data_IF_208536699700
#
_entry.id   IF_208536699700
#
_cell.length_a   1.000
_cell.length_b   1.000
_cell.length_c   1.000
_cell.angle_alpha   90.00
_cell.angle_beta   90.00
_cell.angle_gamma   90.00
#
_symmetry.space_group_name_H-M   'P 1'
#
loop_
_entity.id
_entity.type
_entity.pdbx_description
1 polymer ?
#
# COMPACT_ATOMS: atom_id res chain seq x y z
N UNK A 1 -27.28 5.09 37.01
CA UNK A 1 -27.71 4.64 35.79
C UNK A 1 -26.65 3.90 34.71
N UNK A 2 -25.54 3.53 35.26
CA UNK A 2 -25.63 1.81 35.92
C UNK A 2 -26.22 1.08 35.02
N UNK A 3 -25.13 0.45 33.86
CA UNK A 3 -25.60 -0.80 33.75
C UNK A 3 -23.94 -1.56 33.31
N UNK A 4 -23.31 -1.70 33.82
CA UNK A 4 -22.51 -3.25 33.54
C UNK A 4 -23.21 -4.24 34.34
N UNK A 5 -23.45 -5.66 33.94
CA UNK A 5 -22.35 -6.28 33.36
C UNK A 5 -22.45 -7.28 32.88
N UNK A 6 -21.53 -8.35 32.47
CA UNK A 6 -21.17 -10.21 32.10
C UNK A 6 -20.48 -10.59 31.36
N UNK A 7 -18.68 -10.97 31.52
CA UNK A 7 -19.20 -12.00 32.30
C UNK A 7 -19.45 -13.56 31.74
N UNK A 8 -18.54 -13.82 30.82
CA UNK A 8 -18.31 -15.09 30.75
C UNK A 8 -16.80 -15.64 30.23
N UNK A 9 -16.50 -16.77 31.55
CA UNK A 9 -15.19 -17.94 31.11
C UNK A 9 -15.74 -18.90 30.25
N UNK A 10 -14.58 -19.07 29.18
CA UNK A 10 -14.77 -20.45 29.10
C UNK A 10 -12.53 -20.56 29.20
N UNK A 11 -12.38 -21.96 28.68
CA UNK A 11 -12.24 -22.63 29.96
C UNK A 11 -10.26 -22.74 29.34
N UNK A 12 -9.93 -23.82 30.12
CA UNK A 12 -8.48 -24.40 29.66
C UNK A 12 -8.88 -25.53 28.50
N UNK A 13 -7.91 -25.69 27.96
CA UNK A 13 -7.67 -27.00 27.65
C UNK A 13 -6.21 -27.74 28.33
N UNK A 14 -7.08 -29.24 28.85
CA UNK A 14 -6.75 -30.41 29.00
C UNK A 14 -5.18 -30.50 29.38
N UNK A 15 -4.59 -31.20 30.29
CA UNK A 15 -3.40 -31.84 30.67
C UNK A 15 -3.67 -33.15 29.90
N UNK A 16 -3.31 -33.42 29.16
CA UNK A 16 -3.15 -35.37 28.64
C UNK A 16 -2.36 -36.06 28.53
N UNK A 17 -2.48 -37.03 28.95
CA UNK A 17 -1.99 -38.49 29.52
C UNK A 17 -0.57 -39.29 28.63
N UNK A 18 0.28 -39.61 29.68
CA UNK A 18 1.38 -40.61 29.75
C UNK A 18 0.79 -41.46 28.54
N UNK A 19 1.59 -42.05 27.71
CA UNK A 19 1.44 -43.43 27.04
C UNK A 19 2.24 -44.59 27.80
N UNK A 20 1.50 -45.95 28.34
CA UNK A 20 2.20 -46.96 28.78
C UNK A 20 3.45 -47.49 27.70
N UNK A 21 4.16 -48.37 28.79
CA UNK A 21 4.77 -49.24 28.38
C UNK A 21 4.33 -51.06 27.43
N UNK A 22 5.21 -50.83 26.53
CA UNK A 22 4.86 -52.21 26.29
C UNK A 22 6.29 -53.62 26.70
N UNK A 23 5.85 -54.45 27.96
CA UNK A 23 6.10 -55.83 27.70
C UNK A 23 7.12 -56.41 27.01
N UNK A 24 8.13 -56.76 28.01
CA UNK A 24 9.46 -57.79 28.23
C UNK A 24 8.98 -58.79 27.52
N UNK A 25 10.03 -58.99 26.24
CA UNK A 25 9.93 -60.58 25.31
C UNK A 25 11.26 -61.27 25.70
N UNK A 26 11.18 -62.25 26.59
CA UNK A 26 12.62 -62.99 27.27
C UNK A 26 12.99 -63.41 26.06
N UNK A 27 14.48 -62.61 25.46
CA UNK A 27 15.07 -63.32 24.62
C UNK A 27 16.45 -64.07 24.95
N UNK A 28 16.73 -65.17 25.02
CA UNK A 28 17.90 -65.97 25.16
C UNK A 28 19.14 -65.09 25.30
N UNK A 29 19.86 -65.00 26.81
CA UNK A 29 21.02 -64.43 26.43
C UNK A 29 21.89 -65.41 26.66
N UNK A 30 22.60 -65.83 24.73
CA UNK A 30 23.69 -66.60 25.11
C UNK A 30 24.61 -65.47 25.34
N UNK A 31 25.17 -66.17 26.53
CA UNK A 31 26.70 -65.98 27.77
C UNK A 31 27.92 -66.51 26.25
N UNK A 32 27.88 -65.02 24.91
CA UNK A 32 29.39 -64.94 24.05
C UNK A 32 30.51 -64.52 25.31
N UNK A 33 31.26 -65.50 25.76
CA UNK A 33 32.48 -65.02 26.58
C UNK A 33 33.36 -64.31 25.70
N UNK A 34 33.01 -62.72 25.76
CA UNK A 34 34.09 -61.49 25.62
C UNK A 34 35.22 -61.48 25.33
N UNK A 35 36.33 -61.95 24.49
CA UNK A 35 37.60 -62.41 24.23
C UNK A 35 38.51 -61.19 24.95
N UNK A 36 39.57 -61.53 25.84
CA UNK A 36 39.85 -60.54 27.00
C UNK A 36 40.48 -59.12 26.22
N UNK A 37 41.12 -59.24 24.64
CA UNK A 37 41.65 -58.51 24.17
C UNK A 37 40.54 -57.21 23.86
N UNK A 38 39.26 -57.52 23.54
CA UNK A 38 38.11 -56.73 23.48
C UNK A 38 37.92 -55.54 24.11
N UNK A 39 38.68 -55.75 25.99
CA UNK A 39 38.26 -55.18 26.62
C UNK A 39 39.91 -53.88 26.71
N UNK A 40 40.55 -54.02 26.02
CA UNK A 40 41.91 -53.29 26.36
C UNK A 40 41.50 -51.90 24.97
N UNK A 41 40.59 -52.06 24.12
CA UNK A 41 40.15 -51.46 22.83
C UNK A 41 39.10 -50.58 23.37
N UNK A 42 37.92 -50.97 23.93
CA UNK A 42 36.92 -49.87 24.57
C UNK A 42 37.69 -48.57 25.15
N UNK A 43 38.34 -48.84 25.95
CA UNK A 43 38.64 -47.55 27.04
C UNK A 43 38.69 -46.26 26.08
N UNK A 44 39.76 -46.10 25.27
CA UNK A 44 40.18 -44.70 25.01
C UNK A 44 38.92 -44.69 24.07
N UNK A 45 37.76 -45.23 23.30
CA UNK A 45 37.00 -44.95 22.62
C UNK A 45 35.63 -44.26 23.41
N UNK A 46 35.31 -44.82 24.48
CA UNK A 46 35.06 -43.94 25.90
C UNK A 46 35.10 -42.60 25.75
N UNK A 47 36.75 -42.46 26.31
CA UNK A 47 37.03 -40.96 26.37
C UNK A 47 37.10 -39.97 25.18
N UNK A 48 37.23 -40.39 24.42
CA UNK A 48 36.56 -39.60 22.77
C UNK A 48 34.86 -39.77 22.84
N UNK A 49 34.29 -40.04 23.14
CA UNK A 49 32.50 -40.35 22.86
C UNK A 49 32.53 -39.16 24.60
N UNK A 50 32.94 -39.35 25.65
CA UNK A 50 33.19 -37.99 26.35
C UNK A 50 33.36 -37.00 26.12
N UNK A 51 34.23 -36.71 25.56
CA UNK A 51 35.24 -35.39 25.12
C UNK A 51 34.14 -34.55 24.05
N UNK A 52 33.85 -35.74 22.84
CA UNK A 52 32.82 -35.27 22.18
C UNK A 52 31.49 -34.33 22.61
N UNK A 53 31.11 -35.33 23.22
CA UNK A 53 29.87 -34.66 24.16
C UNK A 53 29.78 -33.63 24.77
N UNK A 54 30.86 -33.42 25.47
CA UNK A 54 30.93 -32.16 26.36
C UNK A 54 31.46 -31.70 25.25
N UNK A 55 32.29 -31.27 24.69
CA UNK A 55 32.34 -30.26 23.56
C UNK A 55 31.02 -29.89 22.81
N UNK A 56 30.19 -31.12 22.26
CA UNK A 56 29.23 -30.73 22.23
C UNK A 56 28.13 -29.71 23.17
N UNK A 57 27.64 -30.04 24.22
CA UNK A 57 27.33 -29.63 25.30
C UNK A 57 27.63 -27.89 25.93
N UNK A 58 28.90 -27.79 25.81
CA UNK A 58 29.71 -26.88 25.96
C UNK A 58 29.17 -25.96 24.73
N UNK A 59 29.36 -26.25 23.76
CA UNK A 59 28.56 -25.14 22.67
C UNK A 59 27.47 -24.63 22.56
N UNK A 60 26.57 -25.81 22.55
CA UNK A 60 25.15 -25.45 23.20
C UNK A 60 24.55 -24.52 24.21
N UNK A 61 25.66 -24.82 25.24
CA UNK A 61 25.20 -24.34 26.58
C UNK A 61 25.85 -22.86 27.07
N UNK A 62 27.25 -22.41 26.44
CA UNK A 62 27.86 -21.35 26.58
C UNK A 62 28.31 -20.24 25.13
N UNK A 63 27.92 -20.92 24.03
CA UNK A 63 28.17 -19.96 22.96
C UNK A 63 26.56 -19.07 22.60
N UNK A 64 26.57 -18.01 23.56
CA UNK A 64 24.52 -17.22 22.84
C UNK A 64 25.14 -16.77 21.28
N UNK A 65 24.18 -17.11 20.79
CA UNK A 65 23.93 -16.54 19.38
C UNK A 65 24.01 -14.94 19.91
N UNK A 66 25.64 -14.32 19.22
CA UNK A 66 25.48 -12.69 18.84
C UNK A 66 24.40 -12.39 18.18
N UNK A 67 23.72 -11.20 18.90
CA UNK A 67 22.40 -10.55 18.24
C UNK A 67 23.63 -9.94 17.50
N UNK A 68 22.84 -9.72 16.06
CA UNK A 68 23.66 -8.65 14.84
C UNK A 68 22.41 -7.52 14.88
N UNK A 69 21.02 -7.82 14.28
CA UNK A 69 20.28 -6.68 13.94
C UNK A 69 19.41 -6.67 14.64
N UNK A 70 18.30 -5.87 14.59
CA UNK A 70 16.92 -5.45 15.80
C UNK A 70 15.80 -6.43 15.59
N UNK A 71 15.87 -7.27 13.90
CA UNK A 71 14.91 -8.18 13.95
C UNK A 71 15.31 -9.42 14.84
N UNK A 72 16.60 -9.87 15.09
CA UNK A 72 17.21 -10.77 15.95
C UNK A 72 16.99 -10.51 17.77
N UNK A 73 17.34 -8.75 17.88
CA UNK A 73 16.97 -8.59 19.12
C UNK A 73 15.13 -8.90 19.24
N UNK A 74 14.47 -8.05 18.65
CA UNK A 74 12.55 -8.48 18.83
C UNK A 74 12.45 -10.03 19.01
N UNK A 75 13.16 -10.69 18.16
CA UNK A 75 13.10 -12.03 18.27
C UNK A 75 13.68 -13.12 19.80
N UNK A 76 14.78 -12.65 20.11
CA UNK A 76 15.12 -12.94 21.66
C UNK A 76 14.25 -12.77 22.67
N UNK A 77 14.17 -13.67 23.72
CA UNK A 77 13.14 -13.70 24.74
C UNK A 77 13.74 -12.97 25.92
N UNK A 78 13.14 -11.67 26.45
CA UNK A 78 12.80 -11.04 26.95
C UNK A 78 14.11 -9.63 26.75
N UNK A 79 14.39 -9.02 25.74
CA UNK A 79 14.55 -7.65 25.31
C UNK A 79 13.30 -7.24 25.44
N UNK A 80 13.47 -5.92 25.65
CA UNK A 80 12.66 -4.63 26.10
C UNK A 80 12.65 -4.10 24.67
N UNK A 81 11.75 -3.82 24.40
CA UNK A 81 11.17 -2.27 23.07
C UNK A 81 10.83 -1.48 23.98
N UNK A 82 11.59 0.01 23.12
CA UNK A 82 11.49 1.04 23.93
C UNK A 82 10.27 1.40 22.89
N UNK A 83 9.02 2.29 22.87
CA UNK A 83 8.32 3.28 22.12
C UNK A 83 8.65 4.27 21.88
N UNK A 84 10.03 4.49 21.84
CA UNK A 84 10.36 5.72 20.89
C UNK A 84 10.55 5.73 19.36
N UNK A 85 10.75 6.93 18.95
CA UNK A 85 11.22 7.13 17.19
C UNK A 85 12.26 7.71 17.09
N UNK A 86 13.12 6.82 16.41
CA UNK A 86 12.92 5.33 15.89
C UNK A 86 13.19 4.36 16.95
N UNK A 87 12.65 3.36 16.66
CA UNK A 87 12.45 2.37 17.77
C UNK A 87 13.58 1.64 17.85
N UNK A 88 13.64 1.32 19.46
CA UNK A 88 15.26 0.87 20.13
C UNK A 88 14.53 -1.00 20.73
N UNK A 89 15.76 -1.68 20.74
CA UNK A 89 15.33 -2.90 21.04
C UNK A 89 16.50 -2.74 22.29
N UNK A 90 16.16 -3.85 23.59
CA UNK A 90 16.85 -3.70 24.41
C UNK A 90 17.28 -4.96 24.76
N UNK A 91 18.25 -5.87 24.73
CA UNK A 91 18.38 -7.09 24.55
C UNK A 91 18.46 -7.30 26.50
N UNK A 92 18.66 -8.59 26.81
CA UNK A 92 19.23 -8.26 28.11
C UNK A 92 20.22 -8.45 28.83
N UNK A 93 21.04 -8.38 28.14
CA UNK A 93 23.07 -7.49 28.09
C UNK A 93 22.96 -6.43 28.62
N UNK A 94 22.00 -5.71 27.97
CA UNK A 94 21.65 -4.40 27.50
C UNK A 94 22.42 -3.50 26.16
N UNK A 95 22.83 -4.41 25.04
CA UNK A 95 22.98 -3.99 23.80
C UNK A 95 21.78 -3.86 23.35
N UNK A 96 21.94 -2.00 22.69
CA UNK A 96 21.03 -1.45 22.24
C UNK A 96 20.91 -1.64 20.46
N UNK A 97 19.72 -2.27 19.90
CA UNK A 97 20.10 -1.92 18.50
C UNK A 97 18.48 -1.49 18.26
N UNK A 98 19.29 -0.18 17.75
CA UNK A 98 17.76 0.99 16.67
C UNK A 98 17.11 0.22 15.41
N UNK A 99 15.97 0.12 15.03
CA UNK A 99 15.52 0.04 14.00
C UNK A 99 16.16 1.14 12.94
N UNK A 100 17.25 0.75 12.06
CA UNK A 100 17.28 1.56 10.90
C UNK A 100 16.25 2.05 10.17
N UNK A 101 15.82 3.40 10.39
CA UNK A 101 14.74 3.80 9.03
C UNK A 101 15.73 3.92 8.17
N UNK A 102 15.49 2.48 7.01
CA UNK A 102 15.80 3.18 5.60
C UNK A 102 15.19 4.20 5.17
N UNK A 103 16.20 5.54 5.08
CA UNK A 103 15.16 6.77 4.28
C UNK A 103 14.41 6.43 3.15
N UNK A 104 12.84 6.63 3.42
CA UNK A 104 12.01 5.80 2.53
C UNK A 104 12.70 6.30 1.23
N UNK A 105 13.70 5.29 -0.01
CA UNK A 105 14.00 6.01 -1.06
C UNK A 105 12.28 6.41 -1.55
N UNK A 106 12.03 7.23 -1.59
CA UNK A 106 10.64 7.99 -2.22
C UNK A 106 11.38 7.96 -3.57
N UNK A 107 10.62 6.74 -4.37
CA UNK A 107 10.36 6.29 -5.93
C UNK A 107 10.55 7.76 -6.28
N UNK A 108 11.09 7.80 -7.47
CA UNK A 108 11.14 8.60 -8.42
C UNK A 108 10.03 9.29 -8.93
N UNK A 109 9.81 10.80 -9.05
CA UNK A 109 8.54 11.90 -8.34
C UNK A 109 7.42 10.95 -8.70
N UNK A 110 6.59 10.72 -7.76
CA UNK A 110 5.26 10.45 -8.18
C UNK A 110 4.84 12.10 -8.50
N UNK A 111 3.57 11.45 -9.95
CA UNK A 111 3.13 12.86 -10.28
C UNK A 111 2.23 13.23 -9.07
N UNK A 112 2.15 14.65 -9.61
CA UNK A 112 1.66 15.94 -8.25
C UNK A 112 0.36 15.30 -8.36
N UNK A 113 -0.90 14.55 -9.04
CA UNK A 113 -1.74 14.38 -8.93
C UNK A 113 -2.05 12.75 -7.83
N UNK A 114 -0.97 12.15 -8.18
CA UNK A 114 -0.77 10.98 -6.92
C UNK A 114 -0.68 10.91 -5.82
N UNK A 115 0.51 12.31 -5.31
CA UNK A 115 0.52 13.43 -4.17
C UNK A 115 -0.63 13.59 -3.36
N UNK A 116 -1.42 14.42 -4.25
CA UNK A 116 -2.40 15.20 -3.96
C UNK A 116 -3.45 14.37 -3.49
N UNK A 117 -3.60 13.19 -4.29
CA UNK A 117 -4.69 12.01 -3.93
C UNK A 117 -4.69 11.46 -2.59
N UNK A 118 -2.81 11.21 -2.35
CA UNK A 118 -2.94 10.54 -0.80
C UNK A 118 -3.06 11.50 -0.14
N UNK A 119 -2.67 12.95 -0.34
CA UNK A 119 -2.53 13.45 0.84
C UNK A 119 -4.46 13.96 1.36
N UNK A 120 -5.29 13.94 0.62
CA UNK A 120 -7.18 14.13 0.65
C UNK A 120 -7.56 12.84 1.00
N UNK A 121 -7.00 11.59 0.61
CA UNK A 121 -7.53 10.30 1.17
C UNK A 121 -6.85 10.22 2.55
N UNK A 122 -5.76 10.21 2.73
CA UNK A 122 -4.97 10.39 4.13
C UNK A 122 -6.16 10.05 5.29
N UNK A 123 -6.69 8.71 5.68
CA UNK A 123 -7.40 8.20 7.12
C UNK A 123 -6.20 8.38 8.11
N UNK A 124 -6.86 8.97 9.24
CA UNK A 124 -6.32 9.11 10.50
C UNK A 124 -6.38 7.51 10.93
N UNK A 125 -5.92 6.79 11.10
CA UNK A 125 -6.09 5.21 11.73
C UNK A 125 -7.06 5.96 13.21
N UNK A 126 -8.14 4.71 13.63
CA UNK A 126 -9.12 4.88 14.35
C UNK A 126 -8.66 4.50 15.56
N UNK A 127 -8.40 5.78 16.55
CA UNK A 127 -8.01 5.87 17.80
C UNK A 127 -6.45 6.34 18.39
N UNK A 128 -5.98 7.10 16.76
CA UNK A 128 -4.61 7.97 16.96
C UNK A 128 -5.03 9.18 17.00
N UNK A 129 -4.68 10.21 17.73
CA UNK A 129 -4.99 11.84 17.62
C UNK A 129 -3.69 12.31 16.58
N UNK A 130 -4.18 11.89 15.21
CA UNK A 130 -3.08 12.59 14.14
C UNK A 130 -3.82 13.91 14.74
N UNK A 131 -2.93 15.46 14.65
CA UNK A 131 -2.72 16.54 14.34
C UNK A 131 -2.78 16.05 13.50
N UNK A 132 -3.76 16.86 11.90
CA UNK A 132 -3.70 17.33 10.54
C UNK A 132 -2.43 17.31 10.56
N UNK A 133 -1.64 17.40 9.69
CA UNK A 133 -0.17 17.74 9.27
C UNK A 133 -1.00 18.77 8.61
N UNK A 134 -0.71 19.87 8.09
CA UNK A 134 -1.04 21.02 6.75
C UNK A 134 -0.84 20.17 6.10
N UNK A 135 -2.21 20.12 4.95
CA UNK A 135 -2.43 19.37 3.70
C UNK A 135 -1.02 20.05 2.29
N UNK A 136 -0.67 20.91 2.59
CA UNK A 136 0.57 21.11 1.92
C UNK A 136 2.02 20.61 2.45
N UNK A 137 1.94 20.89 3.53
CA UNK A 137 3.50 19.77 3.91
C UNK A 137 3.37 18.70 3.77
N UNK A 138 2.40 18.08 3.77
CA UNK A 138 2.19 16.72 3.61
C UNK A 138 2.77 16.24 2.06
N UNK A 139 1.78 17.07 0.99
CA UNK A 139 2.00 17.20 -0.13
C UNK A 139 3.73 17.65 -0.61
N UNK A 140 4.46 18.45 0.01
CA UNK A 140 5.89 19.21 -0.55
C UNK A 140 6.52 17.70 -0.05
N UNK A 141 6.07 17.06 1.22
CA UNK A 141 7.07 15.83 1.68
C UNK A 141 7.13 14.75 0.38
N UNK A 142 5.57 14.51 -0.30
CA UNK A 142 4.97 13.27 -1.13
C UNK A 142 5.81 13.82 -2.22
N UNK A 143 6.52 14.98 -3.16
CA UNK A 143 6.85 15.60 -3.91
C UNK A 143 8.41 15.20 -3.48
N UNK A 144 8.49 14.88 -2.57
CA UNK A 144 10.29 14.55 -2.42
C UNK A 144 10.86 15.86 -1.82
N UNK A 145 10.18 16.96 -1.58
CA UNK A 145 10.28 18.19 -0.78
C UNK A 145 10.06 17.94 0.21
N UNK A 146 10.69 19.51 1.06
CA UNK A 146 10.30 19.91 2.73
C UNK A 146 10.04 21.08 2.57
N UNK A 147 9.11 21.29 3.53
CA UNK A 147 8.33 22.92 3.37
C UNK A 147 9.29 23.69 4.08
N UNK A 148 9.88 24.75 3.45
CA UNK A 148 10.47 25.71 4.36
C UNK A 148 9.25 27.02 4.21
N UNK A 149 9.52 27.98 5.62
CA UNK A 149 9.31 29.30 6.03
C UNK A 149 9.67 29.94 5.10
N UNK A 150 9.42 30.84 4.61
CA UNK A 150 10.33 32.33 4.33
C UNK A 150 9.69 33.48 4.88
N UNK A 151 10.35 34.17 5.54
CA UNK A 151 9.84 35.50 5.54
C UNK A 151 9.84 36.39 4.43
N UNK A 152 9.57 37.14 3.85
CA UNK A 152 9.43 38.37 2.53
C UNK A 152 8.55 39.34 2.86
N UNK A 153 9.34 40.33 3.89
CA UNK A 153 9.10 41.76 3.70
C UNK A 153 8.22 41.76 5.04
N UNK A 154 7.21 42.58 4.65
CA UNK A 154 6.42 43.37 5.55
C UNK A 154 4.62 42.27 5.42
N UNK A 155 4.85 41.38 4.33
CA UNK A 155 3.65 41.16 3.83
C UNK A 155 3.10 39.66 4.35
N UNK A 156 3.41 39.18 5.04
CA UNK A 156 3.54 37.55 5.53
C UNK A 156 4.21 36.81 5.47
N UNK A 157 4.29 35.57 5.86
CA UNK A 157 5.02 34.52 6.43
C UNK A 157 4.24 33.54 5.46
N UNK A 158 5.13 32.70 4.70
CA UNK A 158 4.12 31.49 3.64
C UNK A 158 5.27 30.38 3.26
N UNK A 159 4.52 28.97 3.35
CA UNK A 159 4.86 28.28 3.32
C UNK A 159 5.82 27.85 2.09
N UNK A 160 6.66 27.26 1.63
CA UNK A 160 7.66 27.36 0.46
C UNK A 160 7.97 25.59 0.20
N UNK A 161 7.26 24.71 -0.81
CA UNK A 161 7.97 23.66 -1.09
C UNK A 161 9.17 23.81 -1.83
N UNK A 162 10.49 23.22 -1.19
CA UNK A 162 11.63 23.23 -1.98
C UNK A 162 12.45 21.55 -1.87
N UNK A 163 12.35 21.53 -3.43
CA UNK A 163 12.97 20.59 -3.97
C UNK A 163 14.56 20.48 -4.04
N UNK A 164 15.46 19.67 -3.63
CA UNK A 164 16.94 19.61 -4.25
C UNK A 164 17.06 20.98 -3.84
N UNK A 165 17.19 22.08 -2.77
CA UNK A 165 17.48 23.20 -2.41
C UNK A 165 17.03 24.21 -3.51
N UNK A 166 16.16 23.69 -4.58
CA UNK A 166 15.37 25.09 -5.42
C UNK A 166 13.56 24.97 -5.29
N UNK A 167 13.21 26.48 -5.51
CA UNK A 167 12.01 26.20 -5.03
C UNK A 167 11.11 25.89 -5.72
N UNK A 168 10.35 24.92 -5.58
CA UNK A 168 9.05 24.22 -6.55
C UNK A 168 7.97 25.57 -6.76
N UNK A 169 8.45 25.25 -8.31
CA UNK A 169 7.71 26.67 -9.16
C UNK A 169 6.24 26.02 -9.85
N UNK A 170 6.38 24.27 -9.60
CA UNK A 170 5.34 23.76 -10.64
C UNK A 170 3.40 23.60 -9.62
N UNK A 171 3.03 23.09 -10.75
CA UNK A 171 1.18 22.74 -10.09
C UNK A 171 1.42 22.98 -8.11
N UNK A 172 0.52 23.53 -7.43
CA UNK A 172 0.84 23.85 -5.87
C UNK A 172 -0.37 22.89 -5.27
N UNK A 173 -0.40 22.44 -4.64
CA UNK A 173 -1.30 21.78 -3.67
C UNK A 173 -2.91 22.47 -3.51
N UNK A 174 -2.84 24.07 -3.69
CA UNK A 174 -3.77 25.31 -3.76
C UNK A 174 -4.24 25.14 -4.90
N UNK A 175 -3.24 25.25 -6.43
CA UNK A 175 -3.80 24.81 -7.62
C UNK A 175 -4.99 23.81 -7.80
N UNK A 176 -4.52 22.04 -7.52
CA UNK A 176 -5.12 21.51 -7.35
C UNK A 176 -6.33 21.53 -6.22
N UNK A 177 -6.58 21.78 -5.49
CA UNK A 177 -7.75 22.12 -4.53
C UNK A 177 -9.01 22.99 -5.14
N UNK A 178 -8.49 24.25 -5.90
CA UNK A 178 -9.21 25.22 -6.62
C UNK A 178 -9.72 24.59 -7.56
N UNK A 179 -8.87 23.46 -8.46
CA UNK A 179 -8.95 23.33 -9.89
C UNK A 179 -8.72 23.74 -11.32
N UNK A 180 -7.84 25.47 -10.61
CA UNK A 180 -8.02 25.68 -11.86
C UNK A 180 -6.13 26.91 -11.14
N UNK A 181 -5.54 27.21 -11.88
CA UNK A 181 -4.71 28.14 -12.14
C UNK A 181 -4.51 29.55 -12.88
N UNK A 182 -3.95 31.16 -12.53
CA UNK A 182 -3.94 31.91 -13.66
C UNK A 182 -2.55 31.31 -14.53
N UNK A 183 -2.34 31.52 -15.42
CA UNK A 183 -1.31 31.68 -16.57
C UNK A 183 -1.75 31.59 -18.28
N UNK A 184 -0.88 32.10 -19.02
CA UNK A 184 -0.88 31.93 -20.64
C UNK A 184 -0.40 30.03 -20.90
N UNK A 185 -0.99 29.80 -22.17
CA UNK A 185 -0.94 28.36 -22.59
C UNK A 185 0.52 27.83 -22.92
N UNK A 186 1.29 28.66 -23.30
CA UNK A 186 3.09 28.28 -22.58
C UNK A 186 3.60 28.36 -21.28
N UNK A 187 2.89 28.49 -20.17
CA UNK A 187 3.02 29.01 -19.01
C UNK A 187 2.52 27.34 -17.84
N UNK A 188 2.25 26.26 -19.01
CA UNK A 188 1.45 25.25 -17.80
C UNK A 188 2.99 24.86 -17.26
N UNK A 189 2.15 24.95 -15.37
CA UNK A 189 3.29 24.39 -14.48
C UNK A 189 3.55 22.59 -14.79
N UNK A 190 4.61 22.05 -14.57
CA UNK A 190 4.60 21.24 -14.96
C UNK A 190 3.84 20.41 -13.38
N UNK A 191 3.55 19.21 -13.85
CA UNK A 191 2.63 18.40 -13.24
C UNK A 191 1.54 18.41 -12.99
N UNK A 192 0.85 19.76 -14.17
CA UNK A 192 -0.56 20.30 -14.53
C UNK A 192 -1.10 18.94 -14.97
N UNK A 193 -2.42 18.55 -14.62
CA UNK A 193 -2.79 17.38 -15.03
C UNK A 193 -3.53 17.49 -17.12
N UNK A 194 -3.43 15.63 -17.53
CA UNK A 194 -3.41 16.49 -18.97
C UNK A 194 -5.17 16.44 -19.25
N UNK A 195 -6.08 16.38 -18.50
CA UNK A 195 -7.78 16.53 -18.63
C UNK A 195 -7.43 18.39 -18.42
N UNK A 196 -6.40 18.39 -17.58
CA UNK A 196 -6.74 20.57 -17.79
C UNK A 196 -7.05 20.69 -19.22
N UNK A 197 -7.85 22.20 -19.04
CA UNK A 197 -8.14 22.58 -19.98
C UNK A 197 -7.41 23.93 -20.04
N UNK A 198 -7.08 24.91 -21.10
CA UNK A 198 -6.65 26.36 -21.21
C UNK A 198 -7.53 26.98 -21.60
N UNK A 199 -7.85 28.54 -20.85
CA UNK A 199 -8.85 28.92 -21.67
C UNK A 199 -8.85 30.28 -21.47
N UNK A 200 -9.38 31.59 -22.18
CA UNK A 200 -9.10 33.04 -22.14
C UNK A 200 -7.66 33.74 -22.73
N UNK A 201 -7.25 32.75 -23.44
CA UNK A 201 -6.10 32.58 -24.07
C UNK A 201 -6.01 34.70 -24.71
N UNK A 202 -4.98 35.21 -24.19
CA UNK A 202 -4.77 36.91 -24.67
C UNK A 202 -5.28 37.97 -24.10
N UNK A 203 -6.57 37.19 -22.82
CA UNK A 203 -6.66 38.31 -22.02
C UNK A 203 -6.33 38.13 -20.32
N UNK A 204 -6.50 39.16 -19.32
CA UNK A 204 -5.99 38.79 -18.00
C UNK A 204 -6.70 38.07 -17.41
N UNK A 205 -7.64 37.25 -17.87
CA UNK A 205 -7.96 35.85 -17.40
C UNK A 205 -7.89 34.77 -17.90
N UNK A 206 -6.57 34.12 -18.78
CA UNK A 206 -6.23 33.06 -19.58
C UNK A 206 -5.63 32.07 -18.18
N UNK A 207 -6.31 31.22 -17.95
CA UNK A 207 -6.15 30.09 -17.39
C UNK A 207 -6.22 28.90 -17.52
N UNK A 208 -5.21 28.12 -16.91
CA UNK A 208 -5.22 26.55 -16.90
C UNK A 208 -6.05 26.14 -15.76
N UNK A 209 -7.72 24.90 -15.75
CA UNK A 209 -8.37 24.49 -15.28
C UNK A 209 -9.05 22.93 -15.37
N UNK A 210 -9.09 22.73 -14.37
CA UNK A 210 -10.09 20.98 -14.62
C UNK A 210 -10.67 21.25 -15.73
N UNK A 211 -10.66 20.63 -16.66
CA UNK A 211 -12.00 20.38 -17.38
C UNK A 211 -12.68 20.22 -16.36
N UNK A 212 -14.24 21.32 -16.38
CA UNK A 212 -15.30 21.33 -16.24
C UNK A 212 -16.01 20.08 -16.03
N UNK A 213 -15.76 19.02 -15.09
CA UNK A 213 -17.29 17.66 -15.62
C UNK A 213 -18.52 18.16 -15.82
N UNK A 214 -18.68 19.20 -15.63
CA UNK A 214 -20.14 20.13 -15.66
C UNK A 214 -20.14 20.64 -16.94
N UNK A 215 -19.02 21.25 -17.68
CA UNK A 215 -19.19 21.03 -19.63
C UNK A 215 -18.65 19.68 -19.87
N UNK A 216 -18.77 18.41 -18.69
CA UNK A 216 -18.79 17.29 -20.04
C UNK A 216 -20.08 17.08 -20.48
N UNK A 217 -19.73 17.38 -21.73
CA UNK A 217 -21.26 17.31 -22.61
C UNK A 217 -22.42 16.23 -21.74
N UNK A 218 -23.27 16.98 -21.84
CA UNK A 218 -24.77 15.64 -21.71
C UNK A 218 -24.47 14.78 -22.10
N UNK A 219 -24.26 14.63 -23.24
CA UNK A 219 -23.69 13.67 -23.77
C UNK A 219 -22.19 13.41 -24.29
N UNK A 220 -21.86 12.01 -24.96
CA UNK A 220 -20.75 11.38 -25.71
C UNK A 220 -20.81 10.94 -26.42
N UNK A 221 -21.00 10.85 -28.02
CA UNK A 221 -21.23 9.77 -29.40
C UNK A 221 -19.67 8.67 -29.69
N UNK A 222 -18.38 8.84 -28.63
CA UNK A 222 -17.50 8.12 -28.42
C UNK A 222 -18.23 6.97 -28.18
N UNK A 223 -17.60 5.83 -29.12
CA UNK A 223 -18.47 4.18 -28.76
C UNK A 223 -19.61 4.49 -28.77
N UNK A 224 -20.63 4.62 -29.83
CA UNK A 224 -21.73 4.80 -29.62
C UNK A 224 -22.29 4.56 -31.52
N UNK A 225 -23.37 4.04 -31.77
CA UNK A 225 -23.99 3.71 -33.19
C UNK A 225 -25.14 3.73 -33.09
N UNK A 226 -25.96 4.19 -34.37
CA UNK A 226 -27.61 3.69 -34.51
C UNK A 226 -28.50 5.10 -33.92
N UNK A 227 -29.58 4.75 -34.53
CA UNK A 227 -30.72 6.18 -34.17
C UNK A 227 -31.87 5.20 -33.27
N UNK A 228 -32.42 6.32 -32.74
CA UNK A 228 -33.36 6.38 -31.58
C UNK A 228 -34.30 7.67 -31.80
N UNK A 229 -35.47 7.39 -31.12
CA UNK A 229 -36.72 8.28 -30.80
C UNK A 229 -37.08 8.11 -29.22
N UNK A 230 -35.95 6.73 -28.31
CA UNK A 230 -35.77 7.14 -26.97
C UNK A 230 -35.04 6.25 -26.29
N UNK A 231 -35.01 5.79 -25.09
CA UNK A 231 -34.28 5.51 -24.09
C UNK A 231 -33.80 4.17 -24.36
N UNK A 232 -35.32 3.73 -24.62
CA UNK A 232 -34.99 2.00 -24.52
C UNK A 232 -34.49 0.92 -25.71
N UNK A 233 -34.79 2.09 -26.66
CA UNK A 233 -33.97 1.42 -27.85
C UNK A 233 -32.60 1.44 -27.92
N UNK A 234 -31.86 2.21 -26.72
CA UNK A 234 -30.35 2.25 -26.81
C UNK A 234 -30.08 1.32 -25.44
N UNK A 235 -28.57 0.44 -26.36
CA UNK A 235 -28.14 -0.54 -24.98
C UNK A 235 -26.74 -0.77 -25.16
N UNK A 236 -26.04 -0.92 -24.09
CA UNK A 236 -24.84 -1.26 -24.41
C UNK A 236 -24.65 -2.82 -24.57
N UNK A 237 -23.99 -2.37 -25.73
CA UNK A 237 -23.39 -4.05 -26.22
C UNK A 237 -22.16 -4.46 -25.99
N UNK A 238 -21.56 -5.62 -25.58
CA UNK A 238 -20.31 -5.71 -24.79
C UNK A 238 -20.12 -7.09 -23.90
N UNK A 239 -19.55 -8.03 -24.10
CA UNK A 239 -19.17 -9.20 -23.28
C UNK A 239 -18.21 -8.81 -22.60
N UNK A 240 -17.41 -8.80 -21.43
CA UNK A 240 -16.37 -8.82 -20.89
C UNK A 240 -16.16 -8.10 -19.40
N UNK A 241 -15.05 -8.53 -18.91
CA UNK A 241 -15.01 -8.09 -17.57
C UNK A 241 -14.93 -6.76 -16.88
N UNK A 242 -14.67 -5.69 -17.76
CA UNK A 242 -13.82 -4.58 -17.57
C UNK A 242 -14.18 -2.88 -18.20
N UNK A 243 -15.84 -2.89 -18.60
CA UNK A 243 -16.45 -1.82 -18.94
C UNK A 243 -15.30 -1.21 -20.19
N UNK A 244 -14.72 -1.69 -20.57
CA UNK A 244 -13.33 -0.41 -21.64
C UNK A 244 -13.94 -0.35 -23.09
N UNK A 245 -14.67 -1.51 -23.53
CA UNK A 245 -14.80 -1.96 -24.88
C UNK A 245 -16.07 -2.30 -25.25
N UNK A 246 -17.25 -1.78 -25.12
CA UNK A 246 -18.56 -1.99 -25.45
C UNK A 246 -19.15 -0.89 -26.54
N UNK A 247 -19.92 -0.64 -26.81
CA UNK A 247 -20.72 0.20 -27.66
C UNK A 247 -22.11 0.40 -27.23
N UNK A 248 -22.75 1.90 -27.71
CA UNK A 248 -24.37 2.31 -26.64
C UNK A 248 -24.72 2.13 -28.51
N UNK A 249 -25.64 1.37 -28.71
CA UNK A 249 -26.15 0.89 -29.87
C UNK A 249 -27.59 0.39 -30.03
N UNK A 250 -28.63 0.93 -30.90
CA UNK A 250 -29.86 0.04 -31.32
C UNK A 250 -30.12 -0.94 -31.72
N UNK A 251 -28.91 -1.75 -32.07
CA UNK A 251 -28.28 -3.01 -32.68
C UNK A 251 -27.50 -3.92 -31.64
N UNK A 252 -27.72 -4.11 -30.55
CA UNK A 252 -26.75 -4.79 -29.63
C UNK A 252 -26.63 -6.30 -30.02
N UNK A 253 -27.24 -6.76 -30.86
CA UNK A 253 -27.00 -8.39 -31.80
C UNK A 253 -25.66 -8.55 -32.44
N UNK A 254 -25.39 -7.61 -33.23
CA UNK A 254 -24.09 -6.96 -33.91
C UNK A 254 -23.16 -7.05 -33.22
N UNK A 255 -23.00 -7.22 -32.03
CA UNK A 255 -21.86 -7.22 -31.01
C UNK A 255 -21.75 -8.59 -30.26
N UNK A 256 -22.33 -9.53 -30.55
CA UNK A 256 -22.87 -10.68 -29.47
C UNK A 256 -21.39 -11.86 -29.53
N UNK A 257 -20.88 -11.53 -30.72
CA UNK A 257 -19.69 -12.19 -30.78
C UNK A 257 -17.95 -12.03 -30.81
N UNK A 258 -18.30 -10.10 -30.35
CA UNK A 258 -17.07 -9.57 -29.63
C UNK A 258 -16.81 -9.89 -28.75
N UNK A 259 -15.65 -10.72 -28.48
CA UNK A 259 -15.34 -10.97 -27.24
C UNK A 259 -13.87 -9.58 -26.95
N UNK A 260 -14.22 -8.88 -25.61
CA UNK A 260 -13.59 -8.10 -25.36
C UNK A 260 -12.32 -8.48 -24.34
N UNK A 261 -11.30 -7.85 -24.31
CA UNK A 261 -10.58 -8.11 -23.46
C UNK A 261 -10.68 -7.69 -21.85
N UNK A 262 -9.74 -8.17 -21.09
CA UNK A 262 -10.41 -7.61 -19.88
C UNK A 262 -9.67 -6.33 -19.62
N UNK A 263 -9.39 -5.70 -19.92
CA UNK A 263 -8.68 -4.52 -19.72
C UNK A 263 -9.45 -3.45 -19.59
N UNK A 264 -9.53 -3.10 -18.50
CA UNK A 264 -10.56 -1.69 -17.97
C UNK A 264 -9.20 -0.33 -18.68
N UNK A 265 -10.69 0.45 -19.55
CA UNK A 265 -10.23 1.60 -20.06
C UNK A 265 -11.09 2.76 -19.39
N UNK A 266 -9.66 3.44 -18.12
CA UNK A 266 -10.68 4.42 -17.29
C UNK A 266 -11.67 5.88 -18.23
N UNK A 267 -11.13 5.47 -19.32
CA UNK A 267 -11.44 7.39 -19.93
C UNK A 267 -12.94 6.54 -20.72
N UNK A 268 -13.41 5.30 -20.64
CA UNK A 268 -14.25 4.83 -21.13
C UNK A 268 -15.74 5.50 -20.86
N UNK A 269 -16.63 5.77 -21.56
CA UNK A 269 -18.03 6.66 -21.09
C UNK A 269 -18.46 6.13 -19.60
N UNK A 270 -18.67 4.74 -19.62
CA UNK A 270 -19.06 3.88 -18.46
C UNK A 270 -18.16 4.36 -17.11
N UNK A 271 -16.97 3.96 -17.56
CA UNK A 271 -16.36 4.24 -16.10
C UNK A 271 -16.44 5.90 -15.80
N UNK A 272 -16.42 6.82 -16.49
CA UNK A 272 -17.20 8.33 -16.82
C UNK A 272 -18.38 8.56 -16.04
N UNK A 273 -19.13 7.55 -15.64
CA UNK A 273 -20.20 7.81 -14.78
C UNK A 273 -21.56 7.87 -16.35
N UNK A 274 -21.38 7.97 -17.37
CA UNK A 274 -22.51 8.10 -18.55
C UNK A 274 -23.42 6.72 -18.45
N UNK A 275 -24.28 6.68 -19.00
CA UNK A 275 -25.37 5.57 -19.44
C UNK A 275 -25.56 5.61 -20.69
N UNK A 276 -25.79 4.83 -21.47
CA UNK A 276 -25.99 4.25 -22.75
C UNK A 276 -27.56 4.62 -22.86
N UNK A 277 -28.13 5.84 -23.98
CA UNK A 277 -29.50 6.15 -24.07
C UNK A 277 -29.46 6.78 -25.10
N UNK A 278 -30.58 7.11 -25.69
CA UNK A 278 -31.02 8.07 -26.43
C UNK A 278 -30.55 9.35 -26.51
N UNK A 279 -30.10 10.27 -27.43
CA UNK A 279 -30.07 11.46 -27.63
C UNK A 279 -30.79 12.29 -28.18
N UNK A 280 -31.82 12.66 -27.63
CA UNK A 280 -33.68 13.38 -28.62
C UNK A 280 -33.48 14.05 -28.81
N UNK A 281 -32.30 15.20 -29.28
CA UNK A 281 -31.82 16.17 -29.95
C UNK A 281 -31.35 15.85 -30.90
N UNK A 282 -30.84 14.63 -31.23
CA UNK A 282 -30.13 14.04 -32.14
C UNK A 282 -30.52 13.08 -32.88
N UNK A 283 -31.70 12.23 -32.30
CA UNK A 283 -32.52 10.94 -32.78
C UNK A 283 -31.37 9.78 -33.49
N UNK A 284 -29.75 10.00 -31.79
CA UNK A 284 -29.06 9.14 -31.98
C UNK A 284 -28.69 8.26 -30.84
N UNK A 285 -28.30 7.16 -30.78
CA UNK A 285 -28.19 6.28 -29.69
C UNK A 285 -26.49 7.17 -28.99
N UNK A 286 -26.07 7.12 -27.50
CA UNK A 286 -24.86 8.19 -27.09
C UNK A 286 -24.87 7.79 -25.93
N UNK A 287 -23.87 8.23 -25.13
CA UNK A 287 -23.60 8.12 -23.48
C UNK A 287 -23.91 9.54 -22.69
N UNK A 288 -25.15 9.27 -22.09
CA UNK A 288 -25.69 10.87 -21.39
C UNK A 288 -25.56 10.32 -20.01
N UNK A 289 -25.75 11.55 -19.04
CA UNK A 289 -25.43 11.70 -17.99
C UNK A 289 -26.62 12.53 -17.31
#
# INVERSE_FOLDING_TARGET
MENQPQKDLQPEPNLQSSPSAPTQSTGDTRRNKIPKWVRLSLIPLSVIVVLAYGYLAYKTFFVKPVIKSYEECIKTKGSLIKESYPQVCVTKSGLIFTNEIVPVTIGSPTKAEDCYGQVINAKCPKGAQCVKAEPTESFCYCMGGSPEIREEGTEGQYDVCVINGEDYTDITFQDFEQGWYWGSYDQRKTGTPDNWVHSGEGTRSASWRKSDLTQTPSYLFVKSEGSCTDDTQCQWAGEGCGGGHGICTNNPDKYKNIVTTCDIVDTFPANLGYMCGCIETLNQCGWKR
#
